data_IF_141940410890
#
_entry.id   IF_141940410890
#
_cell.length_a   1.000
_cell.length_b   1.000
_cell.length_c   1.000
_cell.angle_alpha   90.00
_cell.angle_beta   90.00
_cell.angle_gamma   90.00
#
_symmetry.space_group_name_H-M   'P 1'
#
loop_
_entity.id
_entity.type
_entity.pdbx_description
1 polymer ?
#
# COMPACT_ATOMS: atom_id res chain seq x y z
N UNK A 1 -36.82 11.90 0.07
CA UNK A 1 -35.61 13.65 -0.02
C UNK A 1 -34.74 13.65 1.11
N UNK A 2 -33.46 12.91 0.69
CA UNK A 2 -32.66 12.72 1.62
C UNK A 2 -31.58 13.44 1.43
N UNK A 3 -31.05 14.56 2.41
CA UNK A 3 -30.44 16.23 2.00
C UNK A 3 -28.78 14.46 2.49
N UNK A 4 -28.23 15.24 1.85
CA UNK A 4 -26.52 14.81 1.81
C UNK A 4 -26.48 15.47 3.35
N UNK A 5 -25.89 14.20 4.55
CA UNK A 5 -25.35 14.40 5.52
C UNK A 5 -24.21 14.80 5.13
N UNK A 6 -23.53 15.97 4.93
CA UNK A 6 -22.35 16.42 4.65
C UNK A 6 -21.61 16.76 5.99
N UNK A 7 -21.28 15.86 6.59
CA UNK A 7 -20.33 15.48 7.94
C UNK A 7 -19.27 15.76 7.71
N UNK A 8 -18.82 16.98 7.79
CA UNK A 8 -17.76 17.78 8.18
C UNK A 8 -17.01 17.34 9.22
N UNK A 9 -16.26 16.13 8.72
CA UNK A 9 -15.33 14.85 9.39
C UNK A 9 -13.93 16.28 9.39
N UNK A 10 -13.38 16.25 10.50
CA UNK A 10 -11.76 16.61 10.76
C UNK A 10 -11.13 15.60 11.55
N UNK A 11 -11.17 14.25 11.36
CA UNK A 11 -10.91 13.17 11.55
C UNK A 11 -11.38 12.09 11.34
N UNK A 12 -10.33 10.59 11.50
CA UNK A 12 -10.54 9.59 11.65
C UNK A 12 -11.42 9.08 12.21
N UNK A 13 -12.63 9.00 12.35
CA UNK A 13 -13.83 8.31 13.39
C UNK A 13 -13.79 6.94 13.50
N UNK A 14 -12.85 6.28 12.67
CA UNK A 14 -12.45 4.45 12.67
C UNK A 14 -13.40 3.86 11.59
N UNK A 15 -14.22 4.64 10.81
CA UNK A 15 -15.63 3.85 10.25
C UNK A 15 -15.05 1.86 9.98
N UNK A 16 -13.69 2.35 9.56
CA UNK A 16 -13.40 1.18 8.35
C UNK A 16 -13.49 0.92 7.04
N UNK A 17 -14.09 2.11 6.65
CA UNK A 17 -14.50 2.44 5.18
C UNK A 17 -13.12 2.13 4.45
N UNK A 18 -12.21 2.82 4.26
CA UNK A 18 -10.76 3.09 3.90
C UNK A 18 -10.21 1.98 4.08
N UNK A 19 -10.01 1.72 5.58
CA UNK A 19 -9.47 0.66 5.83
C UNK A 19 -10.00 -0.93 5.44
N UNK A 20 -10.75 -1.10 4.79
CA UNK A 20 -12.07 -1.99 3.96
C UNK A 20 -11.65 -2.10 2.47
N UNK A 21 -11.49 -0.56 1.87
CA UNK A 21 -11.68 -0.76 0.52
C UNK A 21 -10.21 -1.18 -0.12
N UNK A 22 -8.56 -0.49 0.38
CA UNK A 22 -7.68 -1.04 -0.06
C UNK A 22 -6.53 -0.96 1.16
N UNK A 23 -5.40 -2.00 0.91
CA UNK A 23 -4.19 -1.70 2.23
C UNK A 23 -3.32 -0.43 1.18
N UNK A 24 -2.44 -0.39 1.85
CA UNK A 24 -1.40 1.04 1.56
C UNK A 24 -0.29 0.39 0.72
N UNK A 25 -0.23 1.35 -0.09
CA UNK A 25 1.19 1.03 -1.20
C UNK A 25 2.53 1.64 -0.26
N UNK A 26 3.54 1.22 0.39
CA UNK A 26 4.44 2.19 0.68
C UNK A 26 5.65 2.46 0.14
N UNK A 27 5.49 3.86 0.42
CA UNK A 27 6.44 5.38 -0.06
C UNK A 27 7.91 4.98 0.43
N UNK A 28 8.78 5.29 -0.08
CA UNK A 28 10.19 5.49 0.58
C UNK A 28 10.26 5.94 2.02
N UNK A 29 9.58 6.81 2.33
CA UNK A 29 9.51 6.78 4.04
C UNK A 29 8.92 6.12 5.15
N UNK A 30 8.52 4.77 4.45
CA UNK A 30 8.16 3.56 4.77
C UNK A 30 8.75 2.63 4.84
N UNK A 31 10.08 2.19 4.28
CA UNK A 31 10.80 1.31 4.46
C UNK A 31 11.53 1.44 6.00
N UNK A 32 11.66 2.31 7.10
CA UNK A 32 12.16 1.86 8.48
C UNK A 32 10.51 1.47 9.18
N UNK A 33 9.41 1.25 8.35
CA UNK A 33 8.55 0.08 9.24
C UNK A 33 8.84 -0.96 8.88
N UNK A 34 9.28 -1.43 7.92
CA UNK A 34 9.31 -2.88 7.47
C UNK A 34 11.15 -3.36 8.50
N UNK A 35 12.02 -2.32 7.86
CA UNK A 35 13.24 -2.60 8.66
C UNK A 35 13.33 -2.49 10.46
N UNK A 36 12.43 -2.19 11.15
CA UNK A 36 12.07 -2.29 12.18
C UNK A 36 11.30 -3.23 12.67
N UNK A 37 10.58 -4.13 11.71
CA UNK A 37 9.38 -5.31 11.97
C UNK A 37 7.95 -4.40 12.42
N UNK A 38 7.73 -3.54 12.12
CA UNK A 38 6.01 -3.36 12.21
C UNK A 38 5.69 -3.24 11.57
N UNK A 39 6.14 -3.64 10.06
CA UNK A 39 5.17 -3.98 8.89
C UNK A 39 5.95 -5.51 8.59
N UNK A 40 5.74 -6.21 8.94
CA UNK A 40 6.22 -7.97 7.85
C UNK A 40 6.49 -8.07 6.66
N UNK A 41 7.89 -8.92 6.51
CA UNK A 41 7.54 -8.89 4.91
C UNK A 41 7.12 -9.75 4.34
N UNK A 42 6.35 -10.61 5.15
CA UNK A 42 5.61 -12.02 4.83
C UNK A 42 3.96 -10.94 4.77
N UNK A 43 3.88 -10.07 4.97
CA UNK A 43 2.66 -8.96 5.11
C UNK A 43 2.91 -8.30 3.94
N UNK A 44 3.80 -8.51 2.82
CA UNK A 44 3.95 -7.33 1.79
C UNK A 44 3.56 -8.47 0.76
N UNK A 45 3.27 -7.68 -0.76
CA UNK A 45 3.65 -8.59 -2.07
C UNK A 45 4.18 -7.31 -3.17
N UNK A 46 4.71 -8.09 -4.20
CA UNK A 46 5.32 -6.83 -4.79
C UNK A 46 4.78 -6.75 -6.44
N UNK A 47 4.18 -5.75 -6.86
CA UNK A 47 3.71 -5.69 -8.23
C UNK A 47 5.07 -5.15 -9.40
N UNK A 48 5.37 -5.73 -9.83
CA UNK A 48 6.71 -5.85 -11.00
C UNK A 48 6.26 -4.67 -12.18
N UNK A 49 7.58 -4.36 -12.41
CA UNK A 49 7.88 -3.83 -13.65
C UNK A 49 6.77 -4.50 -14.97
N UNK A 50 5.96 -3.44 -15.33
CA UNK A 50 5.23 -4.07 -16.58
C UNK A 50 4.03 -4.91 -15.88
N UNK A 51 3.87 -5.28 -14.76
CA UNK A 51 2.07 -6.24 -14.62
C UNK A 51 1.34 -4.67 -14.51
N UNK A 52 0.20 -5.34 -14.63
CA UNK A 52 -1.22 -4.74 -14.96
C UNK A 52 -1.73 -4.67 -13.60
N UNK A 53 -1.77 -3.23 -13.06
CA UNK A 53 -2.50 -2.72 -11.42
C UNK A 53 -3.38 -1.68 -12.01
N UNK A 54 -4.91 -2.03 -10.85
CA UNK A 54 -5.83 -0.97 -10.84
C UNK A 54 -5.54 0.29 -10.33
N UNK A 55 -5.21 1.61 -10.42
CA UNK A 55 -5.45 2.59 -9.97
C UNK A 55 -6.63 3.01 -9.54
N UNK A 56 -6.35 2.80 -8.09
CA UNK A 56 -7.62 3.37 -6.84
C UNK A 56 -8.43 4.90 -6.99
N UNK A 57 -6.94 5.86 -7.26
CA UNK A 57 -7.43 6.79 -7.67
C UNK A 57 -7.85 7.22 -8.34
N UNK A 58 -7.42 7.04 -10.25
CA UNK A 58 -7.89 7.60 -11.11
C UNK A 58 -8.79 6.49 -11.64
N UNK A 59 -9.38 5.29 -11.16
CA UNK A 59 -10.15 4.23 -11.22
C UNK A 59 -9.91 3.61 -12.83
N UNK A 60 -9.09 3.06 -13.25
CA UNK A 60 -8.62 2.44 -14.52
C UNK A 60 -7.56 1.49 -14.72
N UNK A 61 -7.29 0.35 -14.82
CA UNK A 61 -6.26 -0.10 -14.87
C UNK A 61 -5.10 0.31 -16.11
N UNK A 62 -4.07 0.23 -15.65
CA UNK A 62 -3.02 0.57 -16.09
C UNK A 62 -1.36 -0.25 -15.87
N UNK A 63 -0.53 -0.15 -16.89
CA UNK A 63 0.64 -1.30 -16.56
C UNK A 63 1.39 -0.32 -16.01
N UNK A 64 2.08 -0.51 -14.88
CA UNK A 64 3.31 -0.01 -13.88
C UNK A 64 4.88 0.09 -14.78
N UNK A 65 5.21 0.92 -14.88
CA UNK A 65 6.58 1.66 -15.02
C UNK A 65 7.46 1.62 -13.80
N UNK A 66 6.91 0.98 -12.85
CA UNK A 66 8.00 0.78 -11.57
C UNK A 66 7.55 -0.05 -10.84
N UNK A 67 8.46 -0.65 -10.11
CA UNK A 67 7.99 -2.01 -9.22
C UNK A 67 6.85 -0.83 -7.78
N UNK A 68 6.40 -1.71 -7.55
CA UNK A 68 5.24 -1.65 -6.07
C UNK A 68 4.96 -1.98 -5.12
N UNK A 69 5.76 -1.48 -4.24
CA UNK A 69 5.57 -2.70 -2.18
C UNK A 69 4.08 -2.86 -2.20
N UNK A 70 3.16 -3.04 -1.52
CA UNK A 70 2.13 -3.10 -1.32
C UNK A 70 1.81 -4.07 0.54
N UNK A 71 1.44 -3.74 1.34
CA UNK A 71 0.79 -4.49 2.29
C UNK A 71 -0.30 -5.81 1.81
N UNK A 72 -0.62 -6.60 2.00
CA UNK A 72 -1.31 -7.60 1.41
C UNK A 72 -2.72 -7.11 1.96
N UNK A 73 -3.96 -7.80 1.40
CA UNK A 73 -5.25 -7.27 1.65
C UNK A 73 -5.51 -8.75 2.38
N UNK A 74 -6.49 -9.03 2.83
CA UNK A 74 -7.25 -10.32 4.03
C UNK A 74 -7.31 -11.58 2.38
N UNK A 75 -7.16 -12.83 2.76
CA UNK A 75 -7.49 -13.55 1.88
C UNK A 75 -8.67 -13.68 1.44
N UNK A 76 -9.98 -12.64 2.12
CA UNK A 76 -11.18 -13.14 1.58
C UNK A 76 -11.40 -11.72 -0.02
N UNK A 77 -10.00 -10.88 -0.33
CA UNK A 77 -10.02 -10.23 -1.09
C UNK A 77 -10.73 -8.82 -0.57
N UNK A 78 -11.02 -8.51 0.68
CA UNK A 78 -11.14 -7.60 1.53
C UNK A 78 -10.56 -6.61 2.10
N UNK A 79 -9.99 -5.08 2.48
CA UNK A 79 -9.56 -4.74 3.37
C UNK A 79 -7.88 -5.41 3.74
N UNK A 80 -7.15 -3.89 4.38
CA UNK A 80 -6.17 -4.17 4.97
C UNK A 80 -5.87 -5.86 5.90
N UNK A 81 -4.86 -6.50 5.74
CA UNK A 81 -4.54 -7.52 6.71
C UNK A 81 -4.07 -7.07 8.26
N UNK A 82 -3.81 -5.77 8.45
CA UNK A 82 -3.75 -5.20 9.53
C UNK A 82 -4.65 -4.45 10.25
N UNK A 83 -5.95 -4.51 9.81
CA UNK A 83 -7.04 -3.88 10.24
C UNK A 83 -7.44 -4.62 10.70
N UNK A 84 -7.72 -4.44 12.37
CA UNK A 84 -9.17 -5.33 13.59
C UNK A 84 -10.39 -4.69 13.23
N UNK A 85 -11.24 -5.40 12.58
CA UNK A 85 -12.72 -5.42 12.21
C UNK A 85 -13.50 -4.57 13.76
N UNK A 86 -13.24 -5.67 14.70
CA UNK A 86 -13.76 -5.63 16.27
C UNK A 86 -13.31 -4.29 17.45
N UNK A 87 -12.07 -4.33 16.86
CA UNK A 87 -11.45 -2.88 17.36
C UNK A 87 -11.78 -1.86 17.16
N UNK A 88 -11.88 -1.94 15.99
CA UNK A 88 -11.84 -1.10 14.76
C UNK A 88 -10.58 0.05 15.04
N UNK A 89 -9.46 -0.58 14.41
CA UNK A 89 -8.21 -0.06 14.92
C UNK A 89 -7.10 -0.71 13.77
N UNK A 90 -6.47 -0.28 13.58
CA UNK A 90 -5.22 -0.97 13.05
C UNK A 90 -3.94 -1.47 13.82
N UNK A 91 -3.50 -3.26 13.77
CA UNK A 91 -2.57 -3.29 14.57
C UNK A 91 -0.81 -2.55 14.71
N UNK A 92 -1.04 -1.87 13.67
CA UNK A 92 -0.12 -0.46 13.67
C UNK A 92 -0.05 0.66 13.69
N UNK A 93 -1.44 1.12 14.26
CA UNK A 93 -1.87 2.32 14.32
C UNK A 93 -0.89 3.34 14.31
N UNK A 94 -0.01 3.19 15.25
CA UNK A 94 1.17 4.16 15.57
C UNK A 94 2.21 4.57 14.82
N UNK A 95 2.19 2.86 13.67
CA UNK A 95 3.32 2.75 12.88
C UNK A 95 2.78 2.58 11.56
N UNK A 96 1.68 3.32 10.87
CA UNK A 96 1.17 3.14 10.03
C UNK A 96 1.63 3.62 8.79
N UNK A 97 2.07 3.41 7.21
CA UNK A 97 1.89 3.63 6.41
C UNK A 97 1.64 4.87 6.20
N UNK A 98 2.63 6.24 5.27
CA UNK A 98 2.34 7.20 4.93
C UNK A 98 0.93 7.42 4.50
N UNK A 99 0.98 6.67 3.32
CA UNK A 99 -0.30 6.50 2.99
C UNK A 99 -1.55 7.14 4.04
N UNK A 100 -1.60 5.50 4.89
CA UNK A 100 -2.45 5.55 5.71
C UNK A 100 -2.80 6.75 6.54
N UNK A 101 -1.55 7.38 6.90
CA UNK A 101 -1.92 8.70 7.96
C UNK A 101 -2.11 10.02 7.44
N UNK A 102 -2.06 9.63 6.15
CA UNK A 102 -2.35 11.44 5.17
C UNK A 102 -3.86 10.89 4.92
N UNK A 103 -4.70 9.87 5.03
CA UNK A 103 -5.80 9.66 4.56
C UNK A 103 -7.11 10.07 5.33
N UNK A 104 -7.87 11.33 4.83
CA UNK A 104 -9.12 12.05 5.10
C UNK A 104 -9.82 11.42 4.32
N UNK A 105 -11.14 10.89 4.58
CA UNK A 105 -11.61 10.37 3.80
C UNK A 105 -12.46 11.72 3.52
N UNK A 106 -12.74 12.88 3.93
CA UNK A 106 -13.43 14.00 3.91
C UNK A 106 -12.67 15.38 3.00
N UNK A 107 -11.08 14.93 2.84
CA UNK A 107 -10.16 15.73 1.89
C UNK A 107 -8.92 15.22 1.47
N UNK A 108 -8.77 14.95 0.28
CA UNK A 108 -7.99 13.96 -0.44
C UNK A 108 -6.83 14.62 -0.31
N UNK A 109 -6.44 15.88 -0.04
CA UNK A 109 -5.54 16.58 -0.75
C UNK A 109 -4.12 16.13 -0.06
N UNK A 110 -4.03 16.01 1.35
CA UNK A 110 -2.47 15.20 1.97
C UNK A 110 -2.93 13.89 1.32
N UNK A 111 -3.89 12.88 0.90
CA UNK A 111 -3.55 12.22 0.20
C UNK A 111 -2.97 11.79 -0.53
N UNK A 112 -3.47 12.52 -1.56
CA UNK A 112 -2.73 13.14 -2.87
C UNK A 112 -1.51 13.51 -3.39
N UNK A 113 -0.96 14.29 -2.08
CA UNK A 113 0.82 14.70 -1.94
C UNK A 113 1.34 13.73 -1.61
N UNK A 114 0.94 13.02 -0.87
CA UNK A 114 1.89 11.38 -0.21
C UNK A 114 1.86 10.45 -1.57
N UNK A 115 0.55 10.22 -2.56
CA UNK A 115 0.45 9.46 -3.64
C UNK A 115 1.75 9.67 -4.16
N UNK A 116 2.07 10.61 -4.66
CA UNK A 116 2.64 11.22 -5.75
C UNK A 116 4.76 11.06 -5.34
N UNK A 117 4.26 11.06 -4.16
CA UNK A 117 5.94 10.33 -3.33
C UNK A 117 6.07 9.64 -4.22
N UNK A 118 7.85 9.19 -4.11
CA UNK A 118 8.88 7.91 -4.47
C UNK A 118 8.08 6.26 -3.58
N UNK A 119 7.37 5.85 -4.35
CA UNK A 119 6.98 4.06 -3.79
C UNK A 119 8.75 3.67 -3.33
N UNK A 120 8.33 2.88 -2.43
CA UNK A 120 9.45 1.72 -1.81
C UNK A 120 9.27 0.79 -3.23
N UNK A 121 10.54 0.12 -3.50
CA UNK A 121 10.65 -1.31 -3.79
C UNK A 121 11.16 -2.13 -3.16
N UNK A 122 11.27 -3.49 -3.81
CA UNK A 122 11.92 -4.55 -2.61
C UNK A 122 14.03 -4.22 -2.42
N UNK A 123 14.30 -3.71 -3.51
CA UNK A 123 15.61 -3.13 -2.88
C UNK A 123 15.53 -2.70 -1.82
N UNK A 124 14.42 -1.33 -1.63
CA UNK A 124 14.95 -0.38 -0.40
C UNK A 124 14.10 -1.37 0.99
N UNK A 125 13.95 -2.27 0.63
CA UNK A 125 13.32 -3.20 2.05
C UNK A 125 13.64 -4.53 2.52
N UNK A 126 15.08 -4.64 1.07
CA UNK A 126 15.87 -5.95 1.27
C UNK A 126 17.39 -5.39 1.65
N UNK A 127 18.31 -6.04 2.53
CA UNK A 127 19.37 -5.80 3.53
C UNK A 127 20.51 -6.79 2.94
N UNK A 128 19.75 -8.03 2.24
CA UNK A 128 20.83 -9.15 2.14
C UNK A 128 21.50 -9.08 0.72
N UNK A 129 22.68 -8.92 1.15
CA UNK A 129 23.23 -9.01 -0.57
C UNK A 129 22.84 -9.92 -1.38
N UNK A 130 22.79 -11.10 -0.46
CA UNK A 130 22.68 -13.02 -1.36
C UNK A 130 20.53 -12.07 -2.22
N UNK A 131 19.98 -12.22 -1.16
CA UNK A 131 18.73 -12.13 -1.83
C UNK A 131 18.84 -10.65 -2.89
N UNK A 132 19.32 -9.74 -2.68
CA UNK A 132 19.70 -8.39 -3.61
C UNK A 132 19.81 -9.47 -4.78
N UNK A 133 21.05 -10.09 -4.70
CA UNK A 133 21.81 -10.97 -6.05
C UNK A 133 20.38 -11.92 -6.54
N UNK A 134 19.54 -12.51 -6.08
CA UNK A 134 18.71 -13.18 -6.26
C UNK A 134 17.80 -12.82 -6.98
N UNK A 135 17.22 -11.91 -6.73
CA UNK A 135 16.56 -10.78 -6.79
C UNK A 135 16.77 -10.54 -8.45
N UNK A 136 17.75 -9.86 -8.34
CA UNK A 136 18.35 -9.20 -9.94
C UNK A 136 18.63 -10.62 -10.77
N UNK A 137 18.71 -11.79 -10.37
CA UNK A 137 18.54 -12.89 -11.96
C UNK A 137 17.43 -13.24 -11.92
N UNK A 138 16.19 -13.45 -11.14
CA UNK A 138 15.21 -13.37 -10.70
C UNK A 138 14.50 -12.17 -11.85
N UNK A 139 14.81 -10.81 -11.70
CA UNK A 139 14.42 -9.97 -13.04
C UNK A 139 14.73 -10.03 -14.19
N UNK A 140 16.11 -10.84 -14.44
CA UNK A 140 16.52 -11.10 -15.80
C UNK A 140 16.05 -12.19 -16.26
N UNK A 141 15.72 -13.37 -15.47
CA UNK A 141 15.29 -14.57 -16.02
C UNK A 141 13.42 -14.70 -16.31
N UNK A 142 12.86 -14.00 -15.82
CA UNK A 142 11.65 -13.51 -15.55
C UNK A 142 11.09 -12.91 -14.94
N UNK A 143 11.71 -11.41 -15.88
CA UNK A 143 10.86 -10.50 -16.23
C UNK A 143 9.40 -10.22 -16.49
N UNK A 144 8.31 -9.49 -16.02
CA UNK A 144 6.99 -9.48 -16.92
C UNK A 144 6.81 -9.52 -19.05
N UNK A 145 8.07 -8.51 -18.87
CA UNK A 145 8.26 -8.22 -20.18
C UNK A 145 8.48 -9.75 -20.92
N UNK A 146 9.01 -10.70 -20.41
CA UNK A 146 9.54 -11.96 -21.23
C UNK A 146 8.25 -13.33 -21.10
N UNK A 147 6.81 -12.76 -20.13
CA UNK A 147 5.85 -13.40 -20.37
C UNK A 147 4.96 -13.65 -21.63
N UNK A 148 5.19 -13.93 -22.90
CA UNK A 148 4.07 -14.40 -24.03
C UNK A 148 2.57 -13.70 -24.04
#
# INVERSE_FOLDING_TARGET
>A
MDQPVTSERTHCIRCGECCLGSSPTLQMEDVSLVKDGFIEKYDLYTIRVGEPVRDNVENRLTITDREIVKVKEREEGVGCIYYDEDAKACRTYDHRPAQCAALACWDPAEFMRVYKRPGANRRAITYDKVILALMDEHERKCSYSRLD
#
